data_IF_356383356154
#
_entry.id   IF_356383356154
#
_cell.length_a   1.000
_cell.length_b   1.000
_cell.length_c   1.000
_cell.angle_alpha   90.00
_cell.angle_beta   90.00
_cell.angle_gamma   90.00
#
_symmetry.space_group_name_H-M   'P 1'
#
loop_
_entity.id
_entity.type
_entity.pdbx_description
1 polymer ?
#
# COMPACT_ATOMS: atom_id res chain seq x y z
N UNK A 1 11.19 -23.03 -10.57
CA UNK A 1 10.47 -21.27 -10.50
C UNK A 1 10.07 -21.09 -11.83
N UNK A 2 8.46 -21.28 -11.79
CA UNK A 2 8.00 -20.45 -13.05
C UNK A 2 8.23 -19.52 -13.01
N UNK A 3 8.62 -18.49 -14.10
CA UNK A 3 7.97 -16.79 -14.37
C UNK A 3 6.96 -16.81 -14.28
N UNK A 4 6.57 -15.86 -13.04
CA UNK A 4 5.21 -15.55 -13.02
C UNK A 4 4.34 -14.74 -13.76
N UNK A 5 3.25 -14.63 -14.18
CA UNK A 5 2.28 -14.17 -15.02
C UNK A 5 2.94 -12.39 -15.66
N UNK A 6 2.90 -11.92 -17.11
CA UNK A 6 2.99 -10.80 -17.52
C UNK A 6 1.45 -10.12 -16.99
N UNK A 7 1.60 -9.45 -16.58
CA UNK A 7 0.43 -7.98 -15.80
C UNK A 7 0.26 -7.06 -17.01
N UNK A 8 -1.36 -6.43 -17.26
CA UNK A 8 -1.57 -5.46 -17.79
C UNK A 8 -2.19 -4.80 -17.16
N UNK A 9 -2.39 -3.43 -17.50
CA UNK A 9 -3.53 -2.31 -16.59
C UNK A 9 -4.45 -1.98 -17.88
N UNK A 10 -4.16 -2.57 -19.18
CA UNK A 10 -5.50 -2.68 -20.15
C UNK A 10 -5.23 -3.43 -20.74
N UNK A 11 -6.48 -4.31 -22.03
CA UNK A 11 -6.47 -5.62 -22.88
C UNK A 11 -5.40 -5.16 -23.66
N UNK A 12 -4.76 -6.16 -24.06
CA UNK A 12 -3.49 -5.69 -24.91
C UNK A 12 -3.49 -7.28 -25.94
N UNK A 13 -4.78 -7.50 -26.40
CA UNK A 13 -4.91 -8.65 -27.66
C UNK A 13 -3.61 -8.62 -28.12
N UNK A 14 -2.95 -9.79 -28.86
CA UNK A 14 -1.93 -9.94 -29.45
C UNK A 14 -0.32 -9.48 -28.76
N UNK A 15 -0.21 -9.35 -27.30
CA UNK A 15 0.88 -9.02 -27.00
C UNK A 15 1.58 -10.51 -26.54
N UNK A 16 1.52 -11.87 -27.00
CA UNK A 16 1.69 -13.18 -26.66
C UNK A 16 0.43 -13.69 -25.75
N UNK A 17 0.74 -14.75 -25.66
CA UNK A 17 0.10 -16.00 -24.82
C UNK A 17 0.38 -15.60 -23.31
N UNK A 18 -0.64 -15.56 -22.10
CA UNK A 18 -0.39 -15.55 -20.88
C UNK A 18 0.21 -14.03 -19.91
N UNK A 19 -0.64 -12.94 -20.87
CA UNK A 19 -0.95 -11.73 -20.44
C UNK A 19 -2.12 -11.48 -19.77
N UNK A 20 -1.95 -11.46 -18.14
CA UNK A 20 -3.19 -11.00 -17.35
C UNK A 20 -3.74 -9.73 -17.18
N UNK A 21 -4.74 -9.37 -16.98
CA UNK A 21 -5.10 -8.29 -15.97
C UNK A 21 -4.58 -8.23 -15.04
N UNK A 22 -4.22 -6.75 -14.75
CA UNK A 22 -3.18 -6.95 -13.46
C UNK A 22 -4.03 -6.20 -12.37
N UNK A 23 -3.97 -6.74 -10.96
CA UNK A 23 -4.95 -6.50 -9.79
C UNK A 23 -3.36 -6.83 -8.78
N UNK A 24 -3.97 -5.71 -7.73
CA UNK A 24 -3.14 -5.62 -6.39
C UNK A 24 -2.50 -7.03 -5.98
N UNK A 25 -3.59 -8.24 -5.90
CA UNK A 25 -3.06 -9.64 -5.33
C UNK A 25 -2.58 -10.04 -6.64
N UNK A 26 -2.06 -9.62 -7.34
CA UNK A 26 -1.26 -10.75 -8.79
C UNK A 26 0.22 -10.04 -9.19
N UNK A 27 0.14 -8.79 -8.57
CA UNK A 27 1.22 -8.31 -8.54
C UNK A 27 2.65 -8.55 -7.66
N UNK A 28 1.88 -9.05 -6.40
CA UNK A 28 3.93 -9.93 -5.35
C UNK A 28 4.10 -11.17 -6.75
N UNK A 29 3.53 -11.60 -7.37
CA UNK A 29 4.59 -12.82 -8.52
C UNK A 29 4.42 -12.42 -9.96
N UNK A 30 4.07 -11.34 -10.16
CA UNK A 30 4.20 -10.88 -11.52
C UNK A 30 5.74 -10.92 -11.97
N UNK A 31 5.75 -11.36 -13.35
CA UNK A 31 7.06 -11.21 -13.79
C UNK A 31 7.55 -9.87 -14.63
N UNK A 32 6.42 -9.23 -14.68
CA UNK A 32 6.54 -8.01 -15.47
C UNK A 32 5.36 -7.44 -15.50
N UNK A 33 5.20 -5.89 -15.34
CA UNK A 33 3.54 -5.03 -15.46
C UNK A 33 3.70 -3.76 -16.82
N UNK A 34 2.83 -4.40 -17.80
CA UNK A 34 2.40 -3.96 -18.74
C UNK A 34 1.74 -2.17 -18.55
N UNK A 35 2.16 -1.49 -18.91
CA UNK A 35 1.46 -0.03 -18.87
C UNK A 35 1.06 0.66 -20.46
N UNK A 36 -0.04 -0.33 -20.69
CA UNK A 36 -0.17 0.40 -22.77
C UNK A 36 -1.07 1.54 -22.48
N UNK A 37 -0.69 2.32 -23.72
CA UNK A 37 -1.38 3.05 -23.83
C UNK A 37 -3.02 3.50 -24.22
N UNK A 38 -3.71 4.05 -23.46
CA UNK A 38 -5.50 4.11 -23.35
C UNK A 38 -5.88 5.53 -23.76
N UNK A 39 -5.45 6.24 -23.99
CA UNK A 39 -5.99 7.48 -24.31
C UNK A 39 -6.79 8.41 -23.08
N UNK A 40 -6.37 8.05 -21.55
CA UNK A 40 -7.46 8.64 -20.55
C UNK A 40 -5.97 9.91 -20.19
N UNK A 41 -6.65 10.51 -19.60
CA UNK A 41 -6.09 11.86 -19.04
C UNK A 41 -4.94 11.48 -17.86
N UNK A 42 -3.91 11.88 -17.84
CA UNK A 42 -2.95 11.68 -16.76
C UNK A 42 -2.68 12.87 -15.50
N UNK A 43 -2.61 14.25 -16.59
CA UNK A 43 -2.80 15.45 -15.38
C UNK A 43 -3.82 15.89 -14.74
N UNK A 44 -4.82 15.20 -15.23
CA UNK A 44 -6.37 15.74 -14.42
C UNK A 44 -7.27 14.37 -13.87
N UNK A 45 -7.25 14.17 -12.63
CA UNK A 45 -7.85 12.84 -12.36
C UNK A 45 -8.75 12.83 -11.11
N UNK A 46 -8.87 14.22 -10.74
CA UNK A 46 -9.86 14.64 -10.01
C UNK A 46 -11.25 13.64 -9.76
N UNK A 47 -12.01 13.30 -10.80
CA UNK A 47 -13.24 12.41 -11.11
C UNK A 47 -13.44 10.95 -11.47
N UNK A 48 -11.85 10.96 -11.65
CA UNK A 48 -11.21 9.44 -12.44
C UNK A 48 -11.20 8.14 -11.24
N UNK A 49 -12.34 7.46 -11.06
CA UNK A 49 -11.60 6.62 -9.95
C UNK A 49 -10.63 5.14 -10.30
N UNK A 50 -11.19 5.16 -11.81
CA UNK A 50 -10.12 4.55 -12.83
C UNK A 50 -8.65 4.78 -13.18
N UNK A 51 -8.70 5.82 -13.25
CA UNK A 51 -7.46 6.66 -13.25
C UNK A 51 -6.24 6.48 -12.28
N UNK A 52 -7.27 6.95 -10.93
CA UNK A 52 -6.89 6.66 -9.62
C UNK A 52 -6.02 5.20 -9.37
N UNK A 53 -7.11 4.29 -9.70
CA UNK A 53 -6.69 2.76 -9.42
C UNK A 53 -5.22 2.30 -10.49
N UNK A 54 -5.67 2.76 -11.57
CA UNK A 54 -4.23 2.60 -12.68
C UNK A 54 -3.08 3.58 -11.43
N UNK A 55 -2.93 4.21 -11.64
CA UNK A 55 -1.80 5.17 -10.74
C UNK A 55 -1.35 3.99 -9.44
N UNK A 56 -2.26 4.16 -8.43
CA UNK A 56 -2.23 3.33 -7.41
C UNK A 56 -1.30 1.69 -7.68
N UNK A 57 -2.31 1.15 -8.59
CA UNK A 57 -1.46 0.07 -8.89
C UNK A 57 -0.39 -0.04 -9.80
N UNK A 58 0.04 1.02 -10.36
CA UNK A 58 1.59 1.13 -11.11
C UNK A 58 2.28 1.60 -9.66
N UNK A 59 1.95 2.55 -8.77
CA UNK A 59 2.85 2.73 -7.72
C UNK A 59 3.41 1.93 -6.90
N UNK A 60 2.49 0.82 -6.93
CA UNK A 60 2.12 -0.26 -5.82
C UNK A 60 3.23 -1.69 -6.66
N UNK A 61 3.28 -1.37 -8.33
CA UNK A 61 4.35 -2.41 -9.06
C UNK A 61 5.62 -1.82 -8.71
N UNK A 62 5.74 -0.18 -8.80
CA UNK A 62 7.18 0.21 -8.83
C UNK A 62 7.35 0.06 -7.07
N UNK A 63 6.60 0.21 -6.23
CA UNK A 63 7.85 -0.53 -5.23
C UNK A 63 8.32 -1.69 -4.86
N UNK A 64 7.20 -2.45 -5.17
CA UNK A 64 7.56 -3.70 -5.13
C UNK A 64 8.72 -4.39 -6.04
N UNK A 65 9.33 -3.29 -6.95
CA UNK A 65 10.26 -3.77 -7.82
C UNK A 65 10.20 -4.99 -9.43
N UNK A 66 8.77 -4.70 -9.44
CA UNK A 66 8.31 -5.48 -10.68
C UNK A 66 8.56 -4.26 -11.94
N UNK A 67 9.69 -5.03 -12.94
CA UNK A 67 10.04 -4.49 -14.00
C UNK A 67 8.49 -3.82 -14.83
N UNK A 68 8.72 -3.01 -15.26
CA UNK A 68 7.48 -2.05 -15.96
C UNK A 68 7.97 -1.68 -17.42
N UNK A 69 7.14 -1.78 -18.42
CA UNK A 69 7.02 -1.45 -19.65
C UNK A 69 5.85 -0.43 -19.59
N UNK A 70 6.29 0.85 -20.27
CA UNK A 70 5.27 2.02 -20.26
C UNK A 70 4.96 2.34 -21.26
N UNK A 71 3.97 3.12 -22.33
CA UNK A 71 4.20 3.48 -23.52
C UNK A 71 2.62 4.60 -23.64
N UNK A 72 3.31 5.79 -24.13
CA UNK A 72 2.21 6.63 -24.25
C UNK A 72 1.14 7.43 -22.90
N UNK A 73 0.01 7.07 -22.75
CA UNK A 73 -0.61 7.42 -21.33
C UNK A 73 -0.19 6.92 -20.49
N UNK A 74 0.25 5.06 -20.64
CA UNK A 74 1.14 4.35 -19.66
C UNK A 74 2.70 5.09 -19.36
N UNK A 75 3.24 5.76 -20.14
CA UNK A 75 4.63 6.31 -19.86
C UNK A 75 4.35 7.49 -18.77
N UNK A 76 3.27 8.31 -19.84
CA UNK A 76 3.15 9.59 -18.73
C UNK A 76 2.48 9.24 -17.37
N UNK A 77 1.87 8.04 -17.09
CA UNK A 77 1.78 7.48 -15.68
C UNK A 77 2.62 7.47 -15.16
N UNK A 78 3.45 6.80 -15.41
CA UNK A 78 4.60 6.24 -14.64
C UNK A 78 5.40 7.37 -14.64
N UNK A 79 5.64 8.46 -15.42
CA UNK A 79 6.60 9.56 -15.28
C UNK A 79 6.31 10.15 -14.03
N UNK A 80 4.44 10.44 -13.76
CA UNK A 80 3.67 10.45 -12.51
C UNK A 80 3.86 10.09 -11.32
N UNK A 81 4.35 9.04 -11.62
CA UNK A 81 4.19 7.98 -9.79
C UNK A 81 5.43 8.50 -9.49
N UNK A 82 7.13 8.51 -10.32
CA UNK A 82 7.85 8.91 -9.83
C UNK A 82 8.46 10.66 -9.76
N UNK A 83 6.80 11.47 -10.02
CA UNK A 83 6.69 12.81 -9.23
C UNK A 83 7.22 13.98 -10.64
N UNK A 84 7.64 13.45 -11.50
CA UNK A 84 7.51 14.28 -13.16
C UNK A 84 6.23 15.19 -13.13
N UNK A 85 6.41 16.41 -13.86
CA UNK A 85 5.52 16.90 -13.92
C UNK A 85 4.59 16.37 -15.92
N UNK A 86 3.33 15.89 -15.80
CA UNK A 86 2.82 16.12 -16.94
C UNK A 86 2.82 17.48 -17.42
N UNK A 87 2.42 17.32 -18.80
CA UNK A 87 2.47 18.79 -20.18
C UNK A 87 1.47 18.08 -20.89
N UNK A 88 0.58 18.83 -21.82
CA UNK A 88 -0.46 18.44 -22.54
C UNK A 88 0.35 18.25 -23.66
N UNK A 89 0.25 17.40 -24.85
CA UNK A 89 0.29 17.28 -26.00
C UNK A 89 0.09 18.06 -27.27
N UNK A 90 1.16 18.09 -28.15
CA UNK A 90 0.42 19.01 -29.62
C UNK A 90 -0.50 18.03 -30.18
N UNK A 91 -0.46 17.26 -29.84
CA UNK A 91 -1.73 15.84 -30.58
C UNK A 91 -1.41 15.41 -31.91
N UNK A 92 0.03 15.97 -32.34
CA UNK A 92 0.78 15.69 -34.02
C UNK A 92 1.30 14.37 -33.87
N UNK A 93 2.11 13.80 -33.03
CA UNK A 93 3.14 12.67 -33.07
C UNK A 93 2.86 11.81 -31.80
N UNK A 94 2.13 11.89 -30.93
CA UNK A 94 2.25 11.47 -29.32
C UNK A 94 1.25 11.11 -28.24
N UNK A 95 1.27 10.83 -27.22
CA UNK A 95 0.02 10.90 -26.16
C UNK A 95 -0.46 12.30 -26.02
N UNK A 96 -1.80 12.39 -25.83
CA UNK A 96 -2.08 13.57 -25.43
C UNK A 96 -1.69 14.53 -24.85
N UNK A 97 -1.25 13.22 -23.57
CA UNK A 97 -0.15 14.29 -22.30
C UNK A 97 1.36 13.65 -22.38
N UNK A 98 1.99 14.01 -21.43
CA UNK A 98 3.51 13.46 -21.51
C UNK A 98 4.16 14.34 -20.54
N UNK A 99 5.44 13.71 -19.88
CA UNK A 99 5.93 13.97 -18.68
C UNK A 99 7.27 14.43 -19.05
N UNK A 100 7.42 15.93 -18.58
CA UNK A 100 9.21 15.35 -18.02
C UNK A 100 9.73 14.52 -17.71
N UNK A 101 11.37 14.63 -17.92
CA UNK A 101 12.15 12.94 -17.30
C UNK A 101 12.31 13.27 -15.90
N UNK A 102 11.92 12.20 -15.61
CA UNK A 102 11.14 11.90 -13.88
C UNK A 102 13.17 12.19 -13.72
N UNK A 103 13.19 12.22 -12.24
CA UNK A 103 14.26 13.02 -11.27
C UNK A 103 14.95 11.01 -11.37
N UNK A 104 16.29 11.14 -12.20
CA UNK A 104 16.99 10.49 -11.96
C UNK A 104 17.07 8.83 -13.00
N UNK A 105 15.99 9.52 -14.22
CA UNK A 105 16.08 9.12 -15.28
C UNK A 105 16.88 9.06 -16.40
N UNK A 106 17.58 7.94 -16.72
CA UNK A 106 18.18 8.11 -17.60
C UNK A 106 17.51 8.22 -18.99
N UNK A 107 17.83 9.58 -19.80
CA UNK A 107 16.83 9.65 -21.40
C UNK A 107 17.66 9.12 -22.65
N UNK A 108 17.23 7.85 -23.09
CA UNK A 108 17.88 7.85 -24.15
C UNK A 108 17.66 8.43 -25.50
N UNK A 109 16.73 8.55 -25.55
CA UNK A 109 16.12 9.25 -26.88
C UNK A 109 15.30 10.73 -26.32
N UNK A 110 15.40 11.52 -27.20
CA UNK A 110 14.60 13.17 -27.21
C UNK A 110 13.92 13.27 -28.28
N UNK A 111 12.84 13.64 -28.17
CA UNK A 111 11.90 14.36 -29.65
C UNK A 111 12.08 15.62 -29.72
N UNK A 112 12.48 16.74 -29.58
CA UNK A 112 12.63 17.92 -29.32
C UNK A 112 12.63 17.94 -27.82
N UNK A 113 12.02 18.21 -26.51
CA UNK A 113 11.41 18.71 -25.79
C UNK A 113 11.04 17.31 -24.96
N UNK A 114 10.75 16.23 -25.55
CA UNK A 114 9.96 15.24 -24.93
C UNK A 114 11.26 14.17 -25.31
N UNK A 115 10.83 14.02 -23.94
CA UNK A 115 12.19 12.42 -23.03
C UNK A 115 10.82 11.32 -23.94
N UNK A 116 11.55 10.61 -24.87
CA UNK A 116 11.09 9.87 -26.05
C UNK A 116 11.33 8.40 -25.52
N UNK A 117 12.62 8.50 -25.33
CA UNK A 117 12.69 6.82 -24.27
C UNK A 117 13.47 7.31 -23.22
N UNK A 118 13.01 6.98 -22.37
CA UNK A 118 13.73 7.02 -20.86
C UNK A 118 13.56 6.04 -19.82
N UNK A 119 14.56 5.66 -18.71
CA UNK A 119 14.56 4.74 -18.26
C UNK A 119 15.03 4.77 -16.93
N UNK A 120 13.76 4.28 -15.49
CA UNK A 120 14.47 5.00 -14.02
C UNK A 120 14.07 3.29 -13.66
N UNK A 121 15.02 3.21 -12.70
CA UNK A 121 15.09 1.64 -11.95
C UNK A 121 15.14 0.47 -12.78
N UNK A 122 13.35 -0.19 -12.71
CA UNK A 122 13.30 -1.37 -13.24
C UNK A 122 11.88 -0.98 -14.08
N UNK A 123 11.93 0.51 -14.87
CA UNK A 123 11.09 1.10 -15.61
C UNK A 123 11.42 1.21 -16.85
N UNK A 124 10.77 1.02 -18.16
CA UNK A 124 11.25 1.28 -19.50
C UNK A 124 10.12 1.78 -19.90
N UNK A 125 10.26 3.48 -20.08
CA UNK A 125 9.00 3.96 -20.68
C UNK A 125 9.14 4.78 -22.31
N UNK A 126 8.30 4.52 -22.97
CA UNK A 126 8.24 5.07 -24.31
C UNK A 126 7.22 5.85 -24.42
N UNK A 127 7.76 7.05 -24.89
CA UNK A 127 6.13 8.48 -24.50
C UNK A 127 5.46 8.21 -26.13
N UNK A 128 5.61 7.43 -26.97
CA UNK A 128 4.81 7.51 -28.35
C UNK A 128 3.94 6.40 -28.02
N UNK A 129 2.87 6.76 -28.83
CA UNK A 129 1.38 5.71 -28.90
C UNK A 129 1.55 4.15 -29.04
N UNK A 130 2.35 4.30 -29.90
CA UNK A 130 2.68 2.57 -30.77
C UNK A 130 3.93 2.12 -30.21
N UNK A 131 4.11 1.08 -29.35
CA UNK A 131 5.49 0.52 -28.59
C UNK A 131 6.50 -0.01 -29.74
N UNK A 132 7.77 0.22 -29.85
CA UNK A 132 8.37 -0.40 -31.08
C UNK A 132 8.59 -1.73 -30.71
N UNK A 133 8.61 -2.66 -31.82
CA UNK A 133 8.72 -4.00 -31.71
C UNK A 133 9.80 -4.37 -31.01
N UNK A 134 11.41 -3.67 -30.87
CA UNK A 134 12.61 -3.89 -30.33
C UNK A 134 13.01 -3.55 -28.53
N UNK A 135 11.96 -3.01 -28.51
CA UNK A 135 11.99 -1.95 -27.25
C UNK A 135 10.81 -3.68 -26.30
N UNK A 136 9.75 -3.79 -26.88
CA UNK A 136 8.93 -5.05 -26.82
C UNK A 136 9.74 -6.02 -26.58
N UNK A 137 10.99 -6.71 -27.65
CA UNK A 137 11.62 -7.75 -26.87
C UNK A 137 12.45 -7.71 -26.61
N UNK A 138 13.20 -6.78 -26.13
CA UNK A 138 14.17 -5.68 -25.24
C UNK A 138 13.81 -6.68 -23.49
N UNK A 139 12.80 -5.49 -23.60
CA UNK A 139 11.81 -6.07 -22.01
C UNK A 139 11.51 -7.55 -22.08
N UNK A 140 11.29 -7.88 -22.90
CA UNK A 140 10.45 -9.55 -22.86
C UNK A 140 11.57 -10.37 -22.33
N UNK A 141 12.85 -10.31 -23.35
CA UNK A 141 14.10 -10.90 -22.63
C UNK A 141 14.70 -10.38 -21.00
N UNK A 142 14.69 -9.22 -20.58
CA UNK A 142 15.10 -8.83 -19.77
C UNK A 142 14.56 -9.67 -18.29
N UNK A 143 13.32 -10.15 -18.76
CA UNK A 143 12.63 -10.86 -17.71
C UNK A 143 13.18 -12.12 -16.79
N UNK A 144 13.88 -12.20 -15.88
CA UNK A 144 14.30 -12.77 -14.97
C UNK A 144 13.11 -13.72 -14.20
N UNK A 145 13.74 -14.90 -14.18
CA UNK A 145 12.42 -15.40 -13.05
C UNK A 145 12.44 -14.69 -12.05
N UNK A 146 10.61 -14.70 -11.67
CA UNK A 146 10.31 -14.01 -10.08
C UNK A 146 11.41 -14.25 -8.97
N UNK A 147 11.96 -13.74 -8.57
CA UNK A 147 12.59 -13.38 -7.37
C UNK A 147 11.29 -13.31 -6.34
N UNK A 148 10.96 -13.38 -4.83
CA UNK A 148 10.26 -12.72 -4.51
C UNK A 148 10.55 -11.75 -3.85
N UNK A 149 9.17 -10.62 -4.44
CA UNK A 149 8.92 -9.64 -4.55
C UNK A 149 9.34 -8.95 -2.99
N UNK A 150 9.51 -7.59 -2.87
CA UNK A 150 9.38 -6.72 -1.48
C UNK A 150 7.91 -6.50 -1.30
N UNK A 151 7.76 -6.77 0.02
CA UNK A 151 6.55 -6.63 0.26
C UNK A 151 5.77 -5.13 0.28
N UNK A 152 5.05 -4.88 -0.33
CA UNK A 152 3.99 -3.58 -0.82
C UNK A 152 3.15 -2.68 0.28
N UNK A 153 3.51 -3.78 1.48
CA UNK A 153 2.83 -2.88 2.79
C UNK A 153 3.23 -3.62 3.76
N UNK A 154 3.60 -3.06 5.18
CA UNK A 154 3.35 -3.46 6.14
C UNK A 154 2.99 -4.72 6.37
N UNK A 155 2.06 -4.91 6.47
CA UNK A 155 0.96 -6.17 6.70
C UNK A 155 1.59 -7.83 5.63
N UNK A 156 1.97 -7.40 4.58
CA UNK A 156 2.59 -8.55 3.85
C UNK A 156 4.41 -8.73 4.50
N UNK A 157 5.03 -7.55 4.97
CA UNK A 157 6.22 -7.98 5.32
C UNK A 157 6.15 -8.45 6.53
N UNK A 158 4.93 -9.09 7.71
CA UNK A 158 5.19 -9.71 8.56
C UNK A 158 4.22 -10.72 8.02
N UNK A 159 4.04 -11.22 6.65
CA UNK A 159 3.49 -12.61 6.40
C UNK A 159 1.98 -12.80 6.65
N UNK A 160 1.15 -11.55 6.96
CA UNK A 160 -0.08 -11.28 6.48
C UNK A 160 -0.84 -11.63 7.71
N UNK A 161 -2.19 -11.58 7.40
CA UNK A 161 -3.50 -11.87 8.16
C UNK A 161 -3.23 -13.37 9.29
N UNK A 162 -2.59 -14.14 7.92
CA UNK A 162 -2.68 -15.45 8.63
C UNK A 162 -1.19 -15.33 9.85
N UNK A 163 -0.95 -14.88 9.85
CA UNK A 163 0.60 -14.20 10.94
C UNK A 163 0.30 -13.77 12.48
N UNK A 164 -0.35 -12.29 11.66
CA UNK A 164 -0.95 -11.38 12.71
C UNK A 164 -1.82 -11.71 14.18
N UNK A 165 -3.12 -12.47 12.88
CA UNK A 165 -3.99 -12.96 13.86
C UNK A 165 -4.07 -14.09 15.36
N UNK A 166 -2.79 -14.84 15.05
CA UNK A 166 -2.33 -15.20 16.18
C UNK A 166 -1.63 -15.04 17.29
N UNK A 167 -0.85 -13.63 16.70
CA UNK A 167 -0.35 -12.78 17.79
C UNK A 167 -1.41 -12.07 18.05
N UNK A 168 -2.68 -11.85 17.89
CA UNK A 168 -3.67 -10.77 18.22
C UNK A 168 -4.24 -11.10 19.39
N UNK A 169 -4.48 -12.80 19.11
CA UNK A 169 -5.17 -13.55 19.66
C UNK A 169 -4.47 -13.93 21.18
N UNK A 170 -2.94 -14.16 21.10
CA UNK A 170 -2.03 -14.71 22.37
C UNK A 170 -2.00 -13.26 23.37
N UNK A 171 -1.94 -12.04 22.47
CA UNK A 171 -2.17 -10.80 22.98
C UNK A 171 -3.35 -10.07 24.06
N UNK A 172 -5.21 -10.46 23.08
CA UNK A 172 -6.09 -10.57 24.14
C UNK A 172 -6.01 -11.65 24.96
N UNK A 173 -5.52 -12.92 24.97
CA UNK A 173 -5.62 -13.75 25.82
C UNK A 173 -5.09 -13.25 27.25
N UNK A 174 -3.44 -12.57 26.71
CA UNK A 174 -2.91 -12.02 28.31
C UNK A 174 -3.65 -11.17 28.64
N UNK A 175 -4.15 -10.17 28.01
CA UNK A 175 -5.23 -8.83 28.32
C UNK A 175 -6.16 -9.07 29.14
N UNK A 176 -6.71 -10.27 28.59
CA UNK A 176 -8.20 -11.15 29.55
C UNK A 176 -7.79 -11.19 30.96
N UNK A 177 -6.80 -12.05 31.21
CA UNK A 177 -6.60 -12.70 32.45
C UNK A 177 -5.24 -11.85 33.09
N UNK A 178 -5.70 -10.70 32.62
CA UNK A 178 -4.44 -9.45 33.32
C UNK A 178 -5.60 -8.77 34.67
N UNK A 179 -4.89 -8.20 35.96
CA UNK A 179 -5.52 -8.10 36.60
C UNK A 179 -5.90 -6.73 36.46
N UNK A 180 -5.07 -5.82 36.00
CA UNK A 180 -5.71 -4.25 35.47
C UNK A 180 -6.64 -3.82 35.06
N UNK A 181 -6.19 -5.03 33.24
CA UNK A 181 -7.38 -4.73 31.69
C UNK A 181 -8.33 -5.40 32.16
N UNK A 182 -8.07 -6.96 32.60
CA UNK A 182 -9.39 -8.06 32.28
C UNK A 182 -10.43 -7.21 32.82
N UNK A 183 -10.76 -6.58 33.92
CA UNK A 183 -12.08 -6.11 34.26
C UNK A 183 -12.63 -5.44 33.04
N UNK A 184 -12.01 -4.57 32.68
CA UNK A 184 -11.93 -3.46 31.48
C UNK A 184 -12.84 -3.80 30.65
N UNK A 185 -11.74 -5.45 29.83
CA UNK A 185 -12.86 -5.99 28.76
C UNK A 185 -13.72 -6.77 29.01
N UNK A 186 -13.76 -7.24 30.40
CA UNK A 186 -15.29 -8.56 30.68
C UNK A 186 -16.54 -7.19 30.82
N UNK A 187 -16.36 -6.00 31.16
CA UNK A 187 -17.40 -4.83 31.40
C UNK A 187 -17.83 -4.82 29.88
N UNK A 188 -16.96 -4.80 28.78
CA UNK A 188 -17.49 -4.85 27.20
C UNK A 188 -17.32 -5.32 25.99
N UNK A 189 -16.87 -6.26 26.36
CA UNK A 189 -16.73 -7.81 25.93
C UNK A 189 -16.96 -8.93 25.90
N UNK A 190 -18.15 -9.12 25.41
CA UNK A 190 -19.17 -10.33 25.66
C UNK A 190 -18.45 -11.45 24.76
N UNK A 191 -18.27 -11.03 23.69
CA UNK A 191 -18.08 -11.74 22.46
C UNK A 191 -16.31 -11.70 22.25
N UNK A 192 -16.00 -12.53 22.55
CA UNK A 192 -14.31 -12.70 22.11
C UNK A 192 -13.71 -13.10 20.75
N UNK A 193 -14.65 -13.89 20.16
CA UNK A 193 -14.06 -14.43 18.92
C UNK A 193 -14.47 -12.95 18.09
N UNK A 194 -15.81 -12.73 18.11
CA UNK A 194 -16.45 -11.48 17.41
C UNK A 194 -15.40 -10.17 17.54
N UNK A 195 -14.71 -10.10 19.00
CA UNK A 195 -13.88 -9.26 19.29
C UNK A 195 -12.85 -8.94 18.82
N UNK A 196 -12.25 -10.41 18.64
CA UNK A 196 -11.23 -10.62 18.12
C UNK A 196 -10.84 -10.16 16.36
N UNK A 197 -12.06 -10.70 15.42
CA UNK A 197 -12.11 -10.27 14.38
C UNK A 197 -11.89 -9.17 13.88
N UNK A 198 -12.72 -8.24 14.71
CA UNK A 198 -13.03 -6.27 14.64
C UNK A 198 -11.62 -5.92 14.76
N UNK A 199 -10.78 -6.22 15.81
CA UNK A 199 -9.60 -5.75 16.02
C UNK A 199 -8.12 -6.26 14.97
N UNK A 200 -8.83 -7.44 14.14
CA UNK A 200 -7.76 -8.45 13.78
C UNK A 200 -7.62 -7.00 11.95
N UNK A 201 -9.30 -7.03 11.80
CA UNK A 201 -9.81 -6.15 10.70
C UNK A 201 -9.05 -4.74 10.30
N UNK A 202 -9.47 -4.50 11.96
CA UNK A 202 -8.76 -3.11 12.09
C UNK A 202 -6.79 -2.97 12.01
N UNK A 203 -6.24 -4.22 12.64
CA UNK A 203 -4.78 -4.01 11.99
C UNK A 203 -4.49 -4.39 10.78
N UNK A 204 -5.11 -5.13 9.93
CA UNK A 204 -5.01 -5.08 8.91
C UNK A 204 -5.10 -4.03 8.09
N UNK A 205 -6.17 -3.13 8.31
CA UNK A 205 -6.37 -1.81 7.74
C UNK A 205 -5.28 -1.22 7.73
N UNK A 206 -4.75 -0.93 9.37
CA UNK A 206 -3.91 -0.06 9.51
C UNK A 206 -2.44 -0.08 8.95
N UNK A 207 -2.42 -1.85 8.86
CA UNK A 207 -0.85 -2.75 8.24
C UNK A 207 -0.80 -2.41 6.91
N UNK A 208 -1.75 -1.67 5.86
CA UNK A 208 -1.91 -1.15 4.96
C UNK A 208 -2.56 -2.25 3.78
N UNK A 209 -3.45 -3.64 4.45
CA UNK A 209 -4.21 -4.51 3.71
C UNK A 209 -5.36 -3.28 3.32
N UNK A 210 -6.61 -4.07 2.59
CA UNK A 210 -7.55 -4.00 2.04
C UNK A 210 -8.03 -3.34 3.68
N UNK A 211 -9.20 -1.99 3.20
CA UNK A 211 -9.80 -1.20 3.90
C UNK A 211 -11.24 -2.46 4.42
N UNK A 212 -10.39 -3.42 5.37
CA UNK A 212 -11.43 -3.92 6.16
C UNK A 212 -12.59 -3.14 7.18
N UNK A 213 -11.78 -2.49 7.88
CA UNK A 213 -12.32 -1.31 8.51
C UNK A 213 -12.77 -0.16 8.28
N UNK A 214 -13.65 0.42 8.94
CA UNK A 214 -14.47 1.71 8.57
C UNK A 214 -14.82 2.19 10.09
N UNK A 215 -14.53 2.35 11.16
CA UNK A 215 -14.49 2.30 12.35
C UNK A 215 -13.52 4.29 12.83
N UNK A 216 -14.20 5.09 13.96
CA UNK A 216 -13.12 5.38 14.71
C UNK A 216 -12.41 5.00 16.02
N UNK A 217 -11.00 4.84 15.72
CA UNK A 217 -10.34 4.06 17.29
C UNK A 217 -10.84 5.46 18.35
N UNK A 218 -10.95 6.34 18.26
CA UNK A 218 -11.64 7.76 19.66
C UNK A 218 -12.41 6.95 20.22
N UNK A 219 -13.34 7.16 19.12
CA UNK A 219 -14.88 6.91 19.15
C UNK A 219 -15.08 5.51 20.22
N UNK A 220 -14.71 4.42 19.98
CA UNK A 220 -14.90 3.41 20.05
C UNK A 220 -14.11 3.02 21.99
N UNK A 221 -12.90 4.38 22.01
CA UNK A 221 -12.11 4.07 23.05
C UNK A 221 -13.07 4.82 24.33
N UNK A 222 -14.05 6.01 23.62
CA UNK A 222 -14.65 6.81 24.45
C UNK A 222 -15.58 6.00 25.98
N UNK A 223 -15.40 6.78 26.82
CA UNK A 223 -16.54 6.47 27.79
C UNK A 223 -16.09 5.29 28.57
N UNK A 224 -14.90 4.39 27.97
CA UNK A 224 -14.44 2.77 28.78
C UNK A 224 -13.71 3.00 30.25
N UNK A 225 -13.39 4.45 30.91
CA UNK A 225 -12.87 4.35 31.62
C UNK A 225 -11.13 4.14 31.40
N UNK A 226 -10.64 4.25 30.34
CA UNK A 226 -9.29 3.99 29.82
C UNK A 226 -8.51 4.98 30.77
N UNK A 227 -7.16 4.88 31.43
CA UNK A 227 -6.13 5.47 32.34
C UNK A 227 -4.77 5.39 31.87
N UNK A 228 -3.92 6.28 31.71
CA UNK A 228 -2.66 5.86 31.25
C UNK A 228 -1.70 4.67 32.12
N UNK A 229 -2.42 4.21 33.62
CA UNK A 229 -2.29 3.13 33.37
C UNK A 229 -2.60 2.01 32.57
N UNK A 230 -3.59 2.02 32.15
CA UNK A 230 -4.27 0.90 31.26
C UNK A 230 -3.62 0.92 30.31
N UNK A 231 -3.23 1.49 29.60
CA UNK A 231 -2.37 2.50 28.14
C UNK A 231 -1.22 1.41 28.12
N UNK A 232 -0.41 2.23 29.37
CA UNK A 232 0.92 1.38 29.54
C UNK A 232 1.01 -0.22 29.96
N UNK A 233 -0.02 -0.37 30.26
CA UNK A 233 0.08 -2.44 30.44
C UNK A 233 -0.52 -2.74 29.21
N UNK A 234 -1.25 -2.46 28.52
CA UNK A 234 -1.55 -2.64 27.18
C UNK A 234 -0.82 -2.86 26.18
N UNK A 235 0.30 -1.47 26.29
CA UNK A 235 1.42 -1.56 25.52
C UNK A 235 2.22 -2.75 25.86
N UNK A 236 2.88 -2.59 26.86
CA UNK A 236 3.51 -3.63 27.44
C UNK A 236 3.14 -4.93 26.96
N UNK A 237 1.67 -5.65 27.27
CA UNK A 237 1.89 -7.03 26.58
C UNK A 237 1.59 -6.97 25.87
N UNK A 238 1.28 -6.10 24.74
CA UNK A 238 1.41 -5.94 23.43
C UNK A 238 2.54 -5.96 22.70
N UNK A 239 3.84 -5.73 23.38
CA UNK A 239 5.15 -5.59 23.41
C UNK A 239 5.53 -7.01 22.95
N UNK A 240 5.13 -7.26 24.63
CA UNK A 240 5.30 -9.02 24.75
C UNK A 240 4.91 -9.90 23.88
N UNK A 241 3.90 -10.21 23.43
CA UNK A 241 2.97 -11.20 22.08
C UNK A 241 3.59 -10.89 20.88
N UNK A 242 4.15 -9.01 20.80
CA UNK A 242 4.95 -8.99 19.49
C UNK A 242 6.50 -9.68 19.05
N UNK A 243 7.10 -9.67 20.31
CA UNK A 243 8.14 -10.26 20.35
C UNK A 243 8.06 -11.63 20.67
N UNK A 244 7.14 -12.02 20.93
CA UNK A 244 6.93 -14.01 20.83
C UNK A 244 6.95 -14.15 19.56
N UNK A 245 5.84 -13.84 18.51
CA UNK A 245 5.52 -14.38 17.56
C UNK A 245 6.40 -13.44 16.14
N UNK A 246 7.70 -12.65 16.47
CA UNK A 246 7.55 -11.90 14.83
C UNK A 246 9.48 -11.46 15.13
N UNK A 247 10.49 -11.72 14.25
CA UNK A 247 11.66 -11.49 14.59
C UNK A 247 11.95 -10.10 14.97
N UNK A 248 13.12 -9.28 15.24
CA UNK A 248 12.95 -8.18 16.63
C UNK A 248 12.46 -6.88 15.56
N UNK A 249 12.74 -7.18 14.28
CA UNK A 249 12.77 -5.58 13.50
C UNK A 249 11.15 -5.50 13.10
N UNK A 250 10.55 -6.39 12.99
CA UNK A 250 8.42 -7.09 12.43
C UNK A 250 8.31 -6.52 13.76
N UNK A 251 8.40 -7.06 15.02
CA UNK A 251 8.07 -6.59 16.09
C UNK A 251 8.18 -5.23 16.65
N UNK A 252 8.97 -4.37 16.77
CA UNK A 252 9.69 -3.22 16.83
C UNK A 252 8.30 -2.49 15.68
N UNK A 253 7.78 -3.02 14.71
CA UNK A 253 7.34 -1.88 13.81
C UNK A 253 5.94 -1.86 14.57
N UNK A 254 5.17 -2.77 14.84
CA UNK A 254 4.28 -3.05 15.88
C UNK A 254 4.18 -2.41 16.61
N UNK A 255 4.80 -2.40 17.58
CA UNK A 255 4.57 -1.70 18.60
C UNK A 255 5.12 -0.21 18.32
N UNK A 256 5.69 0.44 17.79
CA UNK A 256 5.96 1.62 17.67
C UNK A 256 4.29 2.11 16.77
N UNK A 257 4.44 1.78 16.34
CA UNK A 257 2.82 1.90 15.78
C UNK A 257 1.51 2.07 16.77
N UNK A 258 1.51 0.91 17.43
CA UNK A 258 1.02 0.93 18.99
C UNK A 258 0.95 2.49 19.51
N UNK A 259 2.47 2.21 20.24
CA UNK A 259 2.54 3.77 20.92
C UNK A 259 2.29 4.78 20.59
N UNK A 260 2.36 4.77 18.80
CA UNK A 260 2.10 6.55 17.95
C UNK A 260 0.34 6.42 18.30
N UNK A 261 -0.21 5.19 18.06
CA UNK A 261 -2.00 5.37 18.50
C UNK A 261 -2.00 5.45 19.44
N UNK A 262 -1.79 4.97 20.48
CA UNK A 262 -1.72 4.86 22.36
C UNK A 262 -1.55 6.28 23.04
N UNK A 263 -0.39 7.47 22.02
CA UNK A 263 -0.18 8.48 22.70
C UNK A 263 -1.45 9.17 22.34
N UNK A 264 -2.15 9.05 21.09
CA UNK A 264 -2.99 10.04 20.41
C UNK A 264 -4.34 9.68 21.56
N UNK A 265 -4.58 8.57 22.18
CA UNK A 265 -5.78 7.93 23.36
C UNK A 265 -5.53 8.67 24.42
N UNK A 266 -4.41 9.00 24.56
CA UNK A 266 -3.94 9.79 25.95
C UNK A 266 -3.92 11.09 26.05
N UNK A 267 -3.57 11.76 24.88
CA UNK A 267 -3.83 13.30 25.27
C UNK A 267 -5.41 13.67 25.42
N UNK A 268 -6.19 12.70 24.48
CA UNK A 268 -8.01 12.95 25.40
C UNK A 268 -8.43 12.97 26.20
N UNK A 269 -7.48 11.67 27.12
CA UNK A 269 -8.58 11.28 28.23
C UNK A 269 -7.54 12.31 29.17
N UNK A 270 -6.79 13.39 28.66
CA UNK A 270 -5.99 14.25 30.07
C UNK A 270 -6.99 15.39 29.39
N UNK A 271 -7.10 15.74 28.36
CA UNK A 271 -8.27 16.73 27.87
C UNK A 271 -9.73 17.05 28.13
N UNK A 272 -10.18 15.85 28.88
CA UNK A 272 -11.64 15.45 29.64
C UNK A 272 -11.86 15.25 30.87
N UNK A 273 -11.13 16.29 31.41
CA UNK A 273 -11.67 16.50 32.96
C UNK A 273 -13.28 17.07 33.25
N UNK A 274 -13.88 16.68 34.08
CA UNK A 274 -15.07 16.89 34.09
C UNK A 274 -15.06 18.66 34.72
N UNK A 275 -15.89 19.50 33.43
CA UNK A 275 -16.52 20.78 34.15
C UNK A 275 -16.90 20.61 35.82
N UNK A 276 -16.42 20.58 36.75
CA UNK A 276 -16.90 20.92 37.69
C UNK A 276 -17.79 22.39 37.99
N UNK A 277 -19.30 22.34 37.20
CA UNK A 277 -19.84 23.41 37.13
C UNK A 277 -20.08 23.82 38.57
N UNK A 278 -19.28 24.98 38.75
CA UNK A 278 -19.52 25.84 40.19
C UNK A 278 -21.23 26.57 39.75
N UNK A 279 -22.05 26.26 40.30
CA UNK A 279 -23.15 26.69 40.37
C UNK A 279 -22.68 27.75 41.90
N UNK A 280 -22.63 29.66 42.03
CA UNK A 280 -22.99 30.22 42.72
C UNK A 280 -23.85 29.76 43.95
#
# INVERSE_FOLDING_TARGET
MTPGPLLTTSPLPGFGQGVLEATPGRLPEAAGLLVPHDGGPVADMRDRPDRWARLSLLSDAVRRGVPVLAWGTGAALAGRVLGARVWPGDGTDGAAEWTEAPRGAVVELWRGALPLLWRAERITAWAGVALPGSLREEFLTSLTPAAPRRPGTPLEALGGEAALRPMLADFYARARADELLGPVFEAHVADWEANLDHVTAFWVTMLGGGAVWRGNLNGVHAGLGIRGAHLTRWLALFGAAASAHFPAGAAALLISRAEAMGARLGQRAQGNRPHVRRVP
#
